data_IF_072625131013
#
_entry.id   IF_072625131013
#
_cell.length_a   1.000
_cell.length_b   1.000
_cell.length_c   1.000
_cell.angle_alpha   90.00
_cell.angle_beta   90.00
_cell.angle_gamma   90.00
#
_symmetry.space_group_name_H-M   'P 1'
#
loop_
_entity.id
_entity.type
_entity.pdbx_description
1 polymer ?
#
# COMPACT_ATOMS: atom_id res chain seq x y z
N UNK A 1 -22.80 78.66 -3.40
CA UNK A 1 -23.17 77.27 -2.92
C UNK A 1 -22.75 76.46 -4.10
N UNK A 2 -23.22 75.12 -3.24
CA UNK A 2 -22.84 73.65 -3.82
C UNK A 2 -20.90 73.13 -4.26
N UNK A 3 -21.07 72.79 -3.73
CA UNK A 3 -19.28 71.85 -3.62
C UNK A 3 -20.13 70.47 -3.99
N UNK A 4 -19.68 69.76 -4.94
CA UNK A 4 -19.71 67.97 -4.84
C UNK A 4 -18.48 67.77 -4.84
N UNK A 5 -17.68 66.91 -3.94
CA UNK A 5 -18.28 65.53 -3.29
C UNK A 5 -16.99 64.61 -4.36
N UNK A 6 -15.98 64.19 -3.80
CA UNK A 6 -15.15 63.27 -3.78
C UNK A 6 -15.97 61.78 -4.14
N UNK A 7 -15.47 61.21 -5.41
CA UNK A 7 -15.94 59.80 -5.37
C UNK A 7 -14.69 58.86 -5.36
N UNK A 8 -15.28 57.40 -4.39
CA UNK A 8 -14.10 56.92 -3.72
C UNK A 8 -14.28 55.58 -4.56
N UNK A 9 -12.80 54.19 -4.22
CA UNK A 9 -13.17 52.94 -4.50
C UNK A 9 -13.64 52.92 -6.27
N UNK A 10 -12.38 52.05 -6.77
CA UNK A 10 -12.92 50.36 -6.88
C UNK A 10 -11.28 49.93 -7.08
N UNK A 11 -11.05 49.16 -5.77
CA UNK A 11 -9.79 47.78 -5.86
C UNK A 11 -10.20 47.37 -7.30
N UNK A 12 -9.37 47.66 -8.17
CA UNK A 12 -8.77 46.23 -9.27
C UNK A 12 -8.00 45.33 -8.11
N UNK A 13 -8.53 44.63 -7.51
CA UNK A 13 -7.68 43.22 -6.83
C UNK A 13 -8.92 42.41 -7.82
N UNK A 14 -8.35 41.17 -8.41
CA UNK A 14 -8.44 40.04 -8.42
C UNK A 14 -9.13 40.12 -10.15
N UNK A 15 -8.41 39.46 -11.28
CA UNK A 15 -8.42 37.91 -10.88
C UNK A 15 -7.05 37.23 -11.60
N UNK A 16 -6.30 37.03 -10.46
CA UNK A 16 -5.41 36.03 -11.12
C UNK A 16 -5.21 34.30 -10.34
N UNK A 17 -6.84 34.39 -9.84
CA UNK A 17 -6.92 33.05 -8.96
C UNK A 17 -8.04 32.38 -10.00
N UNK A 18 -8.12 32.45 -10.96
CA UNK A 18 -9.00 31.89 -12.37
C UNK A 18 -8.26 30.23 -13.10
N UNK A 19 -7.28 30.04 -12.71
CA UNK A 19 -6.62 29.46 -13.79
C UNK A 19 -6.00 27.93 -13.21
N UNK A 20 -5.71 27.62 -11.49
CA UNK A 20 -5.32 26.43 -11.09
C UNK A 20 -6.18 25.33 -10.72
N UNK A 21 -8.09 25.41 -11.03
CA UNK A 21 -9.12 24.39 -10.61
C UNK A 21 -9.02 23.29 -11.62
N UNK A 22 -8.74 23.28 -12.90
CA UNK A 22 -9.01 22.18 -13.53
C UNK A 22 -8.03 20.77 -14.24
N UNK A 23 -7.25 20.52 -13.08
CA UNK A 23 -6.27 19.12 -13.42
C UNK A 23 -6.24 18.26 -12.43
N UNK A 24 -7.95 17.76 -12.03
CA UNK A 24 -8.03 17.02 -11.13
C UNK A 24 -8.17 15.57 -12.08
N UNK A 25 -6.98 14.94 -13.05
CA UNK A 25 -7.19 14.16 -13.32
C UNK A 25 -7.75 12.36 -12.28
N UNK A 26 -8.91 12.20 -12.40
CA UNK A 26 -9.13 11.18 -11.88
C UNK A 26 -8.22 10.06 -11.90
N UNK A 27 -7.49 9.33 -11.05
CA UNK A 27 -6.88 8.40 -11.03
C UNK A 27 -7.34 6.89 -11.35
N UNK A 28 -7.79 6.12 -12.29
CA UNK A 28 -8.67 5.18 -12.47
C UNK A 28 -7.96 3.76 -11.46
N UNK A 29 -8.24 3.34 -10.58
CA UNK A 29 -7.59 2.03 -10.04
C UNK A 29 -7.76 0.83 -11.02
N UNK A 30 -6.58 0.42 -11.44
CA UNK A 30 -7.14 -0.68 -12.59
C UNK A 30 -6.83 -2.18 -11.91
N UNK A 31 -8.27 -2.45 -11.26
CA UNK A 31 -8.66 -4.22 -11.09
C UNK A 31 -8.78 -5.06 -12.41
N UNK A 32 -8.40 -6.12 -12.31
CA UNK A 32 -8.58 -6.54 -13.93
C UNK A 32 -9.74 -8.41 -13.40
N UNK A 33 -9.84 -7.92 -11.94
CA UNK A 33 -10.83 -8.68 -11.21
C UNK A 33 -10.29 -10.10 -11.05
N UNK A 34 -8.99 -10.75 -11.40
CA UNK A 34 -8.45 -11.64 -11.16
C UNK A 34 -8.95 -12.74 -10.79
N UNK A 35 -9.07 -12.06 -9.68
CA UNK A 35 -9.36 -13.06 -8.01
C UNK A 35 -10.76 -13.30 -7.35
N UNK A 36 -11.37 -12.36 -8.14
CA UNK A 36 -12.93 -11.66 -7.66
C UNK A 36 -13.68 -13.22 -7.11
N UNK A 37 -13.59 -14.11 -8.11
CA UNK A 37 -13.98 -15.52 -8.01
C UNK A 37 -13.19 -16.91 -7.64
N UNK A 38 -11.89 -16.17 -6.97
CA UNK A 38 -11.38 -16.94 -6.65
C UNK A 38 -11.53 -17.85 -5.05
N UNK A 39 -11.44 -19.44 -4.91
CA UNK A 39 -12.19 -20.09 -4.00
C UNK A 39 -11.50 -19.57 -2.55
N UNK A 40 -9.90 -19.09 -2.58
CA UNK A 40 -9.27 -18.57 -1.69
C UNK A 40 -9.54 -17.16 -1.26
N UNK A 41 -10.05 -16.78 -1.65
CA UNK A 41 -10.67 -14.99 -1.74
C UNK A 41 -10.96 -14.67 -0.34
N UNK A 42 -11.66 -15.91 0.45
CA UNK A 42 -12.12 -14.83 1.69
C UNK A 42 -11.12 -15.55 2.92
N UNK A 43 -10.64 -16.33 2.19
CA UNK A 43 -8.99 -16.73 3.00
C UNK A 43 -8.12 -15.96 3.06
N UNK A 44 -7.68 -15.21 2.13
CA UNK A 44 -6.23 -14.32 2.07
C UNK A 44 -7.40 -13.10 2.42
N UNK A 45 -8.64 -12.29 2.63
CA UNK A 45 -9.10 -11.33 3.02
C UNK A 45 -9.69 -11.31 4.81
N UNK A 46 -9.19 -12.77 5.25
CA UNK A 46 -9.32 -12.84 6.46
C UNK A 46 -7.93 -12.72 7.21
N UNK A 47 -6.80 -12.54 6.35
CA UNK A 47 -5.19 -13.02 6.78
C UNK A 47 -5.11 -11.41 7.61
N UNK A 48 -4.45 -11.35 8.59
CA UNK A 48 -4.43 -10.36 9.13
C UNK A 48 -2.73 -10.60 10.29
N UNK A 49 -1.99 -9.45 10.38
CA UNK A 49 -0.51 -9.36 11.08
C UNK A 49 -1.50 -8.62 12.45
N UNK A 50 -0.17 -8.29 13.54
CA UNK A 50 0.04 -7.30 14.44
C UNK A 50 -0.25 -5.98 13.77
N UNK A 51 0.23 -5.78 13.09
CA UNK A 51 0.02 -4.25 11.90
C UNK A 51 -1.29 -4.16 10.78
N UNK A 52 -2.39 -5.19 11.36
CA UNK A 52 -3.38 -5.16 10.68
C UNK A 52 -4.20 -6.14 9.64
N UNK A 53 -4.94 -5.63 8.78
CA UNK A 53 -4.77 -6.64 7.79
C UNK A 53 -4.12 -6.38 6.46
N UNK A 54 -3.29 -8.07 6.13
CA UNK A 54 -2.56 -8.08 5.27
C UNK A 54 -2.84 -7.66 3.56
N UNK A 55 -4.39 -6.93 3.25
CA UNK A 55 -4.64 -6.62 2.37
C UNK A 55 -4.87 -8.31 1.35
N UNK A 56 -5.03 -7.92 0.45
CA UNK A 56 -5.84 -8.93 -0.69
C UNK A 56 -4.76 -10.02 -1.12
N UNK A 57 -5.22 -11.03 -1.88
CA UNK A 57 -3.63 -11.87 -2.95
C UNK A 57 -2.97 -10.86 -3.34
N UNK A 58 -3.75 -10.51 -4.45
CA UNK A 58 -3.34 -9.32 -5.58
C UNK A 58 -2.22 -8.09 -4.69
N UNK A 59 -2.19 -7.98 -3.53
CA UNK A 59 -1.07 -7.37 -3.38
C UNK A 59 0.27 -8.22 -2.39
N UNK A 60 -0.24 -9.43 -2.50
CA UNK A 60 0.84 -10.50 -2.10
C UNK A 60 1.80 -11.34 -2.89
N UNK A 61 3.03 -11.10 -2.69
CA UNK A 61 3.87 -11.39 -3.58
C UNK A 61 4.79 -12.83 -3.29
N UNK A 62 4.74 -13.75 -4.21
CA UNK A 62 4.96 -14.97 -3.61
C UNK A 62 6.80 -15.12 -3.86
N UNK A 63 7.28 -15.28 -2.92
CA UNK A 63 8.64 -15.30 -2.69
C UNK A 63 9.21 -16.47 -2.73
N UNK A 64 10.96 -16.80 -4.16
CA UNK A 64 11.12 -18.42 -4.13
C UNK A 64 11.57 -18.49 -2.83
N UNK A 65 12.55 -20.02 -2.85
CA UNK A 65 12.83 -20.41 -1.63
C UNK A 65 14.32 -20.10 -1.38
N UNK A 66 15.05 -19.07 -2.49
CA UNK A 66 17.05 -18.71 -2.19
C UNK A 66 16.28 -17.12 -1.95
N UNK A 67 14.83 -16.43 -2.73
CA UNK A 67 14.72 -15.36 -1.74
C UNK A 67 14.09 -14.85 -0.40
N UNK A 68 14.41 -15.96 0.69
CA UNK A 68 13.86 -15.53 2.22
C UNK A 68 14.88 -16.73 2.65
N UNK A 69 14.71 -16.50 4.14
CA UNK A 69 15.33 -17.66 4.93
C UNK A 69 15.06 -17.27 6.55
N UNK A 70 14.89 -18.65 6.95
CA UNK A 70 14.65 -18.78 8.65
C UNK A 70 15.99 -18.98 9.05
N UNK A 71 15.97 -18.51 10.51
CA UNK A 71 16.76 -18.31 11.31
C UNK A 71 16.45 -18.31 13.05
N UNK A 72 16.44 -19.24 13.57
CA UNK A 72 15.96 -19.73 15.17
C UNK A 72 14.39 -18.93 15.37
N UNK A 73 13.89 -19.47 14.22
CA UNK A 73 12.36 -18.97 14.27
C UNK A 73 11.79 -17.52 13.69
N UNK A 74 13.09 -16.69 13.20
CA UNK A 74 13.18 -15.45 12.83
C UNK A 74 13.44 -15.49 11.52
N UNK A 75 12.53 -14.34 10.34
CA UNK A 75 12.47 -14.38 9.37
C UNK A 75 13.07 -13.23 8.19
N UNK A 76 13.90 -13.61 7.28
CA UNK A 76 14.36 -12.22 6.35
C UNK A 76 13.86 -12.49 5.13
N UNK A 77 13.58 -11.68 4.43
CA UNK A 77 13.31 -11.80 2.75
C UNK A 77 13.86 -10.59 2.01
N UNK A 78 14.17 -11.02 0.90
CA UNK A 78 14.50 -10.33 -0.41
C UNK A 78 14.05 -9.81 -1.13
N UNK A 79 14.05 -8.21 -0.62
CA UNK A 79 12.73 -7.80 -2.02
C UNK A 79 13.54 -6.24 -2.48
N UNK A 80 13.03 -6.26 -3.64
CA UNK A 80 13.84 -5.24 -4.78
C UNK A 80 15.16 -5.05 -4.40
N UNK A 81 16.03 -5.93 -4.12
CA UNK A 81 17.93 -5.97 -3.77
C UNK A 81 18.00 -5.79 -2.67
N UNK A 82 16.70 -5.36 -1.99
CA UNK A 82 17.57 -5.20 -0.12
C UNK A 82 17.01 -6.75 0.55
N UNK A 83 17.30 -7.06 1.26
CA UNK A 83 17.27 -8.31 2.37
C UNK A 83 16.62 -7.22 3.32
N UNK A 84 15.27 -7.65 3.76
CA UNK A 84 14.70 -7.20 4.95
C UNK A 84 14.46 -7.85 6.00
N UNK A 85 14.41 -7.71 7.41
CA UNK A 85 14.29 -8.57 8.16
C UNK A 85 12.65 -8.41 8.12
N UNK A 86 11.91 -9.66 8.81
CA UNK A 86 10.40 -9.86 9.02
C UNK A 86 10.39 -9.35 10.86
N UNK A 87 9.54 -8.42 11.00
CA UNK A 87 9.11 -7.96 12.24
C UNK A 87 8.50 -9.43 12.48
N UNK A 88 8.77 -9.73 14.09
CA UNK A 88 7.81 -11.47 14.73
C UNK A 88 6.28 -10.83 14.63
N UNK A 89 5.82 -9.39 14.67
CA UNK A 89 4.10 -8.71 14.40
C UNK A 89 3.72 -9.26 13.33
N UNK A 90 4.62 -8.97 12.25
CA UNK A 90 4.11 -9.20 10.91
C UNK A 90 3.94 -11.14 10.37
N UNK A 91 4.12 -11.72 11.19
CA UNK A 91 4.55 -12.97 10.91
C UNK A 91 3.10 -14.06 11.06
N UNK A 92 2.41 -14.01 10.30
CA UNK A 92 0.83 -14.77 10.11
C UNK A 92 0.69 -16.37 10.54
N UNK A 93 0.25 -15.90 11.53
CA UNK A 93 0.09 -17.53 12.16
C UNK A 93 -0.36 -18.51 11.74
N UNK A 94 -2.17 -18.06 10.83
CA UNK A 94 -3.00 -18.90 10.17
C UNK A 94 -2.40 -20.04 9.16
N UNK A 95 -2.95 -21.28 9.46
CA UNK A 95 -2.32 -22.16 8.68
C UNK A 95 -2.17 -21.85 6.96
N UNK A 96 -1.09 -22.16 6.23
CA UNK A 96 -0.88 -21.48 5.01
C UNK A 96 -1.52 -22.43 4.04
N UNK A 97 -2.52 -22.17 3.17
CA UNK A 97 -3.31 -22.85 2.55
C UNK A 97 -2.78 -23.20 0.80
N UNK A 98 -1.62 -22.65 0.38
CA UNK A 98 -1.01 -21.92 -0.76
C UNK A 98 0.29 -22.99 -0.53
N UNK A 99 0.92 -23.29 0.32
CA UNK A 99 1.77 -24.18 1.08
C UNK A 99 3.44 -23.23 0.21
N UNK A 100 3.24 -21.66 -0.12
CA UNK A 100 4.32 -20.88 -0.82
C UNK A 100 4.41 -19.94 0.04
N UNK A 101 5.58 -19.63 0.45
CA UNK A 101 6.25 -18.49 0.93
C UNK A 101 5.54 -17.31 0.38
N UNK A 102 4.51 -16.03 1.19
CA UNK A 102 4.14 -15.18 0.78
C UNK A 102 4.52 -14.11 1.63
N UNK A 103 4.79 -12.66 0.97
CA UNK A 103 4.88 -11.24 1.53
C UNK A 103 4.13 -10.26 1.32
N UNK A 104 3.52 -9.39 2.07
CA UNK A 104 2.78 -7.99 1.74
C UNK A 104 3.75 -7.20 2.43
N UNK A 105 4.25 -6.53 0.88
CA UNK A 105 4.43 -5.27 1.46
C UNK A 105 4.55 -3.73 1.79
N UNK A 106 4.60 -2.58 1.87
CA UNK A 106 4.43 -1.54 1.53
C UNK A 106 5.81 -0.89 1.72
N UNK A 107 5.94 0.38 1.49
CA UNK A 107 7.03 1.59 1.32
C UNK A 107 7.05 2.44 2.40
N UNK A 108 8.35 2.37 3.26
CA UNK A 108 8.02 3.96 4.08
C UNK A 108 9.85 4.25 3.59
N UNK A 109 10.26 5.47 3.16
CA UNK A 109 11.03 6.24 3.02
C UNK A 109 11.78 5.54 1.55
N UNK A 110 10.93 4.96 0.89
CA UNK A 110 11.53 4.31 -0.38
C UNK A 110 11.77 2.80 -0.36
N UNK A 111 11.94 2.54 1.01
CA UNK A 111 12.43 0.93 1.55
C UNK A 111 11.70 0.18 1.71
N UNK A 112 11.22 -1.02 1.16
CA UNK A 112 10.51 -2.01 1.24
C UNK A 112 10.36 -2.41 3.26
N UNK A 113 8.78 -2.67 3.52
CA UNK A 113 8.77 -2.79 5.02
C UNK A 113 7.84 -3.86 5.04
N UNK A 114 8.02 -5.15 5.71
CA UNK A 114 6.87 -6.38 5.84
C UNK A 114 5.65 -6.16 6.84
N UNK A 115 4.56 -5.87 5.91
CA UNK A 115 3.68 -5.61 6.84
C UNK A 115 2.71 -6.68 7.15
N UNK A 116 2.74 -8.12 6.47
CA UNK A 116 2.43 -9.65 6.73
C UNK A 116 3.72 -10.47 5.90
N UNK A 117 3.60 -11.65 6.86
CA UNK A 117 4.62 -12.77 6.56
C UNK A 117 4.00 -14.17 6.47
N UNK A 118 3.76 -15.03 5.64
CA UNK A 118 3.21 -15.99 5.62
C UNK A 118 4.37 -17.11 5.34
N UNK A 119 4.99 -17.76 6.16
CA UNK A 119 6.06 -18.79 5.74
C UNK A 119 5.55 -19.81 5.14
N UNK A 120 6.64 -20.14 4.01
CA UNK A 120 5.69 -21.39 3.32
C UNK A 120 6.23 -23.11 3.84
N UNK A 121 6.30 -24.12 3.52
CA UNK A 121 6.36 -25.22 3.83
C UNK A 121 7.97 -25.26 3.31
N UNK A 122 8.71 -25.40 4.17
CA UNK A 122 10.39 -25.78 3.95
C UNK A 122 9.80 -27.97 3.45
N UNK A 123 9.61 -27.94 2.23
CA UNK A 123 9.75 -29.68 1.50
C UNK A 123 11.08 -29.50 0.62
#
# INVERSE_FOLDING_TARGET
MRLPRSRPSRLYAAPLLGLAAFVTTSALARDDGRYANSPLKPWFESLHSEYGQCCSDADGYVVADVDWESSQGRYRVHLDNEWVVVPDGAVITEPNKIGRTMVWKHYIDGHPRVRCFMPGSMT
#
